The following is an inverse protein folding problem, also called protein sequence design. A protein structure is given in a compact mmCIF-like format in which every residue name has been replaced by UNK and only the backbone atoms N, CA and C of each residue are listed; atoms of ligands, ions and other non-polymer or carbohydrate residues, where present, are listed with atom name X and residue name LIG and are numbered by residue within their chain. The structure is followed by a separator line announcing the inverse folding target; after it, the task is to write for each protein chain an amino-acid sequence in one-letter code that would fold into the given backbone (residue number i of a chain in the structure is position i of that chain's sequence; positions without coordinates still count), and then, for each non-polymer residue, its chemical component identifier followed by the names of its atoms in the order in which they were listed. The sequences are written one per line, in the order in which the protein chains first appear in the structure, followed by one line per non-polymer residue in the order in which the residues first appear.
data_IF_772249876596
#
_entry.id   IF_772249876596
#
_cell.length_a   1.000
_cell.length_b   1.000
_cell.length_c   1.000
_cell.angle_alpha   90.00
_cell.angle_beta   90.00
_cell.angle_gamma   90.00
#
_symmetry.space_group_name_H-M   'P 1'
#
loop_
_entity.id
_entity.type
_entity.pdbx_description
1 polymer ?
#
# COMPACT_ATOMS: atom_id res chain seq x y z
N UNK A 1 12.95 25.79 22.88
CA UNK A 1 12.26 26.01 21.33
C UNK A 1 12.08 27.33 21.23
N UNK A 2 12.11 27.87 20.35
CA UNK A 2 11.01 29.63 19.85
C UNK A 2 9.53 28.60 19.83
N UNK A 3 8.20 28.92 19.87
CA UNK A 3 6.49 28.79 19.87
C UNK A 3 6.59 28.45 18.92
N UNK A 4 7.54 29.77 17.41
CA UNK A 4 7.40 29.55 16.04
C UNK A 4 7.82 28.60 15.16
N UNK A 5 8.91 28.05 15.65
CA UNK A 5 9.01 26.88 15.22
C UNK A 5 8.27 26.14 15.29
N UNK A 6 8.08 25.64 16.24
CA UNK A 6 7.36 24.22 17.35
C UNK A 6 6.27 24.68 16.41
N UNK A 7 5.21 25.68 15.80
CA UNK A 7 4.48 25.85 15.21
C UNK A 7 4.61 25.39 13.52
N UNK A 8 5.44 25.94 13.12
CA UNK A 8 5.60 25.53 11.59
C UNK A 8 5.95 24.01 11.87
N UNK A 9 6.68 23.17 12.70
CA UNK A 9 7.17 22.03 12.92
C UNK A 9 5.36 20.81 12.67
N UNK A 10 4.88 21.62 13.42
CA UNK A 10 3.67 20.99 13.34
C UNK A 10 3.10 20.91 12.34
N UNK A 11 2.76 21.79 11.69
CA UNK A 11 2.41 22.24 9.71
C UNK A 11 3.01 21.22 9.19
N UNK A 12 4.27 20.60 9.18
CA UNK A 12 4.42 20.04 8.10
C UNK A 12 4.34 18.20 8.46
N UNK A 13 3.75 18.28 10.06
CA UNK A 13 3.12 16.70 10.20
C UNK A 13 2.18 15.91 9.41
N UNK A 14 2.95 14.83 9.14
CA UNK A 14 1.30 14.22 8.26
C UNK A 14 1.01 13.58 9.39
N UNK A 15 -0.23 13.15 9.28
CA UNK A 15 -1.34 12.49 10.01
C UNK A 15 -1.76 11.32 9.71
N UNK A 16 -1.28 10.51 7.91
CA UNK A 16 -1.53 9.59 7.63
C UNK A 16 -0.53 8.56 7.47
N UNK A 17 0.09 8.70 8.11
CA UNK A 17 1.45 7.68 8.61
C UNK A 17 1.29 6.56 9.29
N UNK A 18 1.32 5.35 9.11
CA UNK A 18 1.00 4.08 9.65
C UNK A 18 2.21 4.10 11.01
N UNK A 19 1.60 2.94 12.23
CA UNK A 19 2.40 3.07 13.16
C UNK A 19 3.27 1.91 12.87
N UNK A 20 4.64 2.03 12.55
CA UNK A 20 5.25 0.83 12.41
C UNK A 20 7.02 1.07 13.40
N UNK A 21 7.70 0.27 13.46
CA UNK A 21 8.73 0.54 14.39
C UNK A 21 10.14 -0.44 13.49
N UNK A 22 11.52 -0.09 13.86
CA UNK A 22 12.45 -1.12 13.60
C UNK A 22 12.21 -2.34 13.65
N UNK A 23 12.47 -3.35 12.79
CA UNK A 23 12.09 -4.94 12.74
C UNK A 23 10.71 -5.10 11.55
N UNK A 24 10.20 -3.92 10.97
CA UNK A 24 8.62 -4.49 10.75
C UNK A 24 9.16 -3.87 8.92
N UNK A 25 8.63 -5.09 8.10
CA UNK A 25 8.34 -4.82 6.87
C UNK A 25 7.53 -3.45 6.38
N UNK A 26 7.40 -3.00 5.14
CA UNK A 26 6.90 -1.70 4.86
C UNK A 26 7.57 -1.71 3.36
N UNK A 27 6.12 -1.14 2.96
CA UNK A 27 6.56 -0.87 1.82
C UNK A 27 6.44 0.38 1.29
N UNK A 28 7.34 1.74 1.03
CA UNK A 28 6.76 3.23 0.64
C UNK A 28 6.87 2.58 -0.83
N UNK A 29 6.05 3.77 -0.81
CA UNK A 29 5.56 4.37 -2.29
C UNK A 29 6.62 5.66 -2.40
N UNK A 30 7.47 5.96 -3.00
CA UNK A 30 8.13 7.17 -3.42
C UNK A 30 7.76 7.59 -4.68
N UNK A 31 7.82 9.04 -4.92
CA UNK A 31 7.56 9.55 -6.00
C UNK A 31 9.29 10.47 -6.26
N UNK A 32 9.42 9.33 -7.53
CA UNK A 32 10.67 9.55 -8.43
C UNK A 32 10.47 10.93 -9.61
N UNK A 33 11.37 11.73 -9.47
CA UNK A 33 11.02 12.44 -10.92
C UNK A 33 12.37 12.83 -11.35
N UNK A 34 12.33 12.44 -12.67
CA UNK A 34 12.98 12.14 -13.67
C UNK A 34 12.74 12.91 -14.95
N UNK A 35 13.43 14.10 -14.87
CA UNK A 35 12.80 15.35 -15.98
C UNK A 35 11.92 16.02 -15.81
N UNK A 36 10.76 15.50 -16.69
CA UNK A 36 9.60 16.17 -17.18
C UNK A 36 8.74 15.42 -16.76
N UNK A 37 9.16 14.07 -16.21
CA UNK A 37 8.11 12.85 -15.81
C UNK A 37 8.40 12.73 -14.50
N UNK A 38 7.08 11.94 -13.77
CA UNK A 38 6.90 11.57 -12.85
C UNK A 38 6.63 10.54 -12.18
N UNK A 39 7.34 9.46 -11.68
CA UNK A 39 6.66 8.12 -11.67
C UNK A 39 6.70 7.77 -10.26
N UNK A 40 6.01 6.81 -9.26
CA UNK A 40 5.45 5.82 -8.19
C UNK A 40 6.68 5.15 -8.21
N UNK A 41 7.72 4.67 -7.45
CA UNK A 41 8.26 3.63 -7.27
C UNK A 41 8.19 3.14 -5.80
N UNK A 42 7.70 1.74 -5.55
CA UNK A 42 7.31 1.14 -4.57
C UNK A 42 8.88 0.10 -4.06
N UNK A 43 9.20 0.96 -2.81
CA UNK A 43 10.40 0.11 -2.15
C UNK A 43 9.94 -0.55 -0.96
N UNK A 44 10.06 -1.91 -0.74
CA UNK A 44 9.49 -3.02 -0.33
C UNK A 44 10.73 -3.58 0.93
N UNK A 45 11.08 -3.14 2.15
CA UNK A 45 11.82 -3.67 2.59
C UNK A 45 11.89 -3.58 4.27
N UNK A 46 12.72 -3.95 4.64
CA UNK A 46 12.66 -4.28 6.27
C UNK A 46 13.54 -2.79 7.07
N UNK A 47 12.74 -2.27 8.13
CA UNK A 47 13.10 -1.44 8.65
C UNK A 47 14.25 -1.75 9.51
N UNK A 48 15.19 -0.88 9.37
CA UNK A 48 16.56 -1.22 9.96
C UNK A 48 16.35 0.09 11.40
N UNK A 49 16.15 1.07 11.05
CA UNK A 49 16.05 2.25 12.53
C UNK A 49 15.38 3.40 11.57
N UNK A 50 14.79 3.46 12.68
CA UNK A 50 13.86 4.91 13.51
C UNK A 50 14.55 6.15 13.86
N UNK A 51 14.58 7.39 13.37
CA UNK A 51 15.38 8.43 14.22
C UNK A 51 14.99 9.60 13.96
N UNK A 52 14.96 10.57 14.64
CA UNK A 52 14.82 11.93 15.36
C UNK A 52 13.17 11.95 15.88
N UNK A 53 12.79 13.39 15.61
CA UNK A 53 11.63 13.45 16.22
C UNK A 53 10.88 14.75 15.06
N UNK A 54 9.86 14.58 15.42
CA UNK A 54 8.61 15.81 14.95
C UNK A 54 9.39 15.83 13.21
N UNK A 55 8.86 17.09 12.44
CA UNK A 55 9.44 16.95 10.97
C UNK A 55 10.25 16.48 10.82
N UNK A 56 11.50 16.19 11.15
CA UNK A 56 12.80 15.64 11.02
C UNK A 56 13.00 13.93 11.41
N UNK A 57 11.85 13.43 11.50
CA UNK A 57 11.79 12.20 11.88
C UNK A 57 12.35 11.32 10.42
N UNK A 58 13.10 10.01 10.73
CA UNK A 58 13.45 9.66 9.13
C UNK A 58 13.70 8.00 9.90
N UNK A 59 13.56 7.21 8.86
CA UNK A 59 13.82 5.98 8.94
C UNK A 59 14.78 5.02 7.95
N UNK A 60 15.26 4.04 7.52
CA UNK A 60 15.97 3.31 6.74
C UNK A 60 15.33 1.95 7.03
N UNK A 61 15.46 1.91 5.26
CA UNK A 61 14.27 0.26 4.89
C UNK A 61 15.89 -0.36 4.05
N UNK A 62 15.98 -1.43 4.51
CA UNK A 62 16.97 -2.70 3.57
C UNK A 62 16.07 -3.42 3.11
N UNK A 63 16.24 -3.59 1.92
CA UNK A 63 15.88 -4.95 1.16
C UNK A 63 17.49 -5.66 0.87
N UNK A 64 16.94 -6.60 0.02
CA UNK A 64 17.80 -7.50 -0.64
C UNK A 64 17.73 -7.89 -2.54
N UNK A 65 18.29 -7.41 -3.49
CA UNK A 65 18.03 -6.74 -4.83
C UNK A 65 19.27 -7.84 -4.87
N UNK A 66 19.23 -8.87 -6.17
CA UNK A 66 20.14 -9.67 -6.62
C UNK A 66 21.24 -9.83 -5.83
N UNK A 67 21.05 -10.23 -4.79
CA UNK A 67 22.08 -10.86 -3.40
C UNK A 67 22.91 -9.65 -2.85
N UNK A 68 22.39 -8.19 -2.99
CA UNK A 68 22.98 -7.12 -2.56
C UNK A 68 22.10 -6.41 -1.39
N UNK A 69 22.41 -6.13 -0.38
CA UNK A 69 21.60 -5.99 0.46
C UNK A 69 22.08 -4.07 0.57
N UNK A 70 20.65 -3.36 -0.31
CA UNK A 70 19.91 -2.26 -0.87
C UNK A 70 19.59 -1.30 0.65
N UNK A 71 19.96 -0.29 1.18
CA UNK A 71 19.40 0.61 2.41
C UNK A 71 18.92 1.99 1.61
N UNK A 72 18.41 2.30 2.00
CA UNK A 72 17.60 4.02 1.80
C UNK A 72 16.61 4.48 3.13
N UNK A 73 17.35 5.68 2.82
CA UNK A 73 17.11 6.32 4.10
C UNK A 73 15.66 7.34 3.65
N UNK A 74 14.48 7.13 4.07
CA UNK A 74 13.40 8.26 3.81
C UNK A 74 13.10 9.28 5.26
N UNK A 75 12.98 10.41 4.84
CA UNK A 75 12.53 11.34 5.86
C UNK A 75 10.74 11.12 5.89
N UNK A 76 10.42 10.44 7.29
CA UNK A 76 8.74 10.18 7.35
C UNK A 76 7.78 11.02 7.11
N UNK A 77 8.43 12.32 7.03
CA UNK A 77 7.00 13.69 6.44
C UNK A 77 7.12 14.26 5.10
N UNK A 78 8.36 12.98 4.67
CA UNK A 78 8.62 14.13 2.91
C UNK A 78 7.20 13.62 2.31
N UNK A 79 6.93 15.39 1.45
CA UNK A 79 6.13 15.00 0.09
C UNK A 79 6.27 13.83 -0.54
N UNK A 80 7.44 13.69 -0.94
CA UNK A 80 7.84 12.63 -1.61
C UNK A 80 7.21 11.75 -1.77
N UNK A 81 7.05 10.97 -0.63
CA UNK A 81 6.23 9.76 0.13
C UNK A 81 5.02 9.82 -0.66
N UNK A 82 4.15 9.08 -0.96
CA UNK A 82 2.88 8.75 -1.17
C UNK A 82 2.36 8.65 -0.31
N UNK A 83 2.37 6.93 0.34
CA UNK A 83 2.11 6.33 1.30
C UNK A 83 3.13 5.29 1.58
N UNK A 84 2.78 4.60 2.81
CA UNK A 84 3.63 3.88 3.57
C UNK A 84 2.71 2.37 4.12
N UNK A 85 2.82 1.13 3.62
CA UNK A 85 2.28 0.30 3.69
C UNK A 85 2.84 -0.59 4.86
N UNK A 86 2.76 -1.13 5.98
CA UNK A 86 2.95 -2.24 6.59
C UNK A 86 2.56 -3.59 6.34
N UNK A 87 3.37 -4.56 5.46
CA UNK A 87 3.23 -5.52 5.41
C UNK A 87 3.11 -6.53 6.32
N UNK A 88 4.32 -6.46 7.21
CA UNK A 88 4.78 -7.44 8.41
C UNK A 88 5.43 -6.91 9.54
N UNK A 89 4.73 -7.03 10.86
CA UNK A 89 5.27 -6.68 12.10
C UNK A 89 6.58 -7.45 12.65
N UNK A 90 7.70 -7.36 12.57
CA UNK A 90 8.58 -7.86 13.14
C UNK A 90 8.74 -8.18 14.60
N UNK A 91 9.34 -9.15 15.22
CA UNK A 91 9.34 -9.40 16.42
C UNK A 91 10.51 -8.89 16.38
N UNK A 92 11.17 -7.89 17.31
CA UNK A 92 12.46 -7.65 17.52
C UNK A 92 12.73 -6.59 19.06
N UNK A 93 13.97 -7.25 19.77
CA UNK A 93 14.15 -6.77 20.85
C UNK A 93 15.39 -5.17 20.73
N UNK A 94 15.58 -4.79 19.44
CA UNK A 94 16.70 -3.58 19.39
C UNK A 94 15.89 -2.36 18.59
N UNK A 95 16.50 -1.30 19.10
CA UNK A 95 15.58 -0.17 17.86
C UNK A 95 16.54 0.05 16.74
N UNK A 96 18.09 -0.86 17.02
CA UNK A 96 18.80 -0.23 15.68
C UNK A 96 19.23 -1.54 15.25
N UNK A 97 19.53 -2.22 13.86
CA UNK A 97 19.15 -3.54 13.46
C UNK A 97 20.39 -3.80 12.61
N UNK A 98 21.99 -3.32 12.73
CA UNK A 98 22.57 -2.62 11.70
C UNK A 98 23.74 -4.28 12.18
N UNK A 99 23.20 -5.11 12.66
CA UNK A 99 23.85 -6.35 12.97
C UNK A 99 23.03 -7.15 11.68
N UNK A 100 22.09 -7.17 10.86
CA UNK A 100 21.54 -7.65 9.88
C UNK A 100 22.28 -7.09 8.90
N UNK A 101 23.05 -6.46 8.55
CA UNK A 101 23.53 -6.01 6.98
C UNK A 101 25.34 -6.98 7.16
N UNK A 102 25.08 -8.00 8.20
CA UNK A 102 26.43 -8.90 7.98
C UNK A 102 25.83 -10.12 7.79
N UNK A 103 24.20 -10.06 7.65
CA UNK A 103 23.72 -11.46 7.62
C UNK A 103 22.74 -11.86 6.52
N UNK A 104 23.38 -12.87 5.65
CA UNK A 104 22.59 -13.53 4.61
C UNK A 104 21.50 -14.25 4.90
N UNK A 105 20.77 -14.41 3.68
CA UNK A 105 19.62 -15.49 3.36
C UNK A 105 19.21 -15.61 4.82
N UNK A 106 18.69 -17.11 5.12
CA UNK A 106 17.64 -17.31 6.01
C UNK A 106 17.79 -16.34 7.23
N UNK A 107 19.37 -16.33 7.69
CA UNK A 107 19.64 -15.50 9.03
C UNK A 107 19.08 -13.87 9.05
N UNK A 108 19.32 -13.68 7.99
CA UNK A 108 18.68 -12.21 7.63
C UNK A 108 17.39 -12.12 7.62
N UNK A 109 16.86 -12.69 7.68
CA UNK A 109 15.06 -12.66 8.32
C UNK A 109 14.94 -12.51 9.32
N UNK A 110 13.94 -11.60 9.86
CA UNK A 110 13.10 -11.61 10.79
C UNK A 110 11.62 -12.36 11.12
N UNK A 111 11.60 -12.72 12.75
CA UNK A 111 10.16 -13.55 12.75
C UNK A 111 9.32 -12.70 12.78
N UNK A 112 8.27 -12.65 12.15
CA UNK A 112 6.91 -12.12 12.06
C UNK A 112 6.29 -12.40 13.67
N UNK A 113 5.95 -11.30 14.15
CA UNK A 113 5.26 -11.16 15.13
C UNK A 113 3.91 -12.02 14.78
N UNK A 114 3.78 -12.96 15.80
CA UNK A 114 2.37 -13.72 15.61
C UNK A 114 1.28 -12.79 16.47
N UNK A 115 0.37 -11.76 15.41
CA UNK A 115 -0.53 -11.25 16.76
C UNK A 115 -1.48 -11.55 15.88
N UNK A 116 -2.32 -12.31 16.62
CA UNK A 116 -4.03 -12.54 16.38
C UNK A 116 -4.77 -11.72 16.01
N UNK A 117 -4.62 -10.67 14.95
CA UNK A 117 -5.94 -10.03 14.57
C UNK A 117 -5.34 -9.41 13.49
N UNK A 118 -6.21 -8.64 12.58
CA UNK A 118 -5.68 -7.96 11.07
C UNK A 118 -4.96 -6.78 11.41
N UNK A 119 -4.16 -6.37 11.16
CA UNK A 119 -3.72 -4.99 10.70
C UNK A 119 -4.63 -4.45 10.36
N UNK A 120 -5.40 -3.44 11.15
CA UNK A 120 -6.06 -2.51 10.51
C UNK A 120 -4.81 -1.41 9.64
N UNK A 121 -5.18 -1.52 8.43
CA UNK A 121 -4.78 -0.41 7.59
C UNK A 121 -5.87 0.81 7.90
N UNK A 122 -5.24 2.15 8.29
CA UNK A 122 -6.07 3.30 8.55
C UNK A 122 -6.39 3.45 6.85
N UNK A 123 -7.21 3.25 6.53
CA UNK A 123 -7.82 3.30 4.88
C UNK A 123 -8.41 2.37 4.03
N UNK A 124 -8.93 1.37 4.68
CA UNK A 124 -9.44 0.40 4.15
C UNK A 124 -11.27 0.57 4.21
N UNK A 125 -11.69 0.48 3.18
CA UNK A 125 -13.64 0.75 2.96
C UNK A 125 -13.49 -0.62 4.51
N UNK A 126 -14.71 -0.12 5.58
CA UNK A 126 -15.48 -1.18 6.08
C UNK A 126 -15.96 -2.15 4.77
N UNK A 127 -15.29 -2.96 4.69
CA UNK A 127 -16.32 -4.10 4.05
C UNK A 127 -17.87 -4.90 5.05
N UNK A 128 -19.06 -3.71 4.58
CA UNK A 128 -20.15 -4.32 5.59
C UNK A 128 -20.19 -5.94 4.74
N UNK A 129 -20.22 -6.33 6.90
CA UNK A 129 -20.62 -7.54 6.65
C UNK A 129 -22.33 -7.39 6.64
N UNK A 130 -22.58 -8.21 5.16
CA UNK A 130 -24.02 -9.15 5.08
C UNK A 130 -24.24 -10.21 5.85
N UNK A 131 -24.24 -10.04 6.90
CA UNK A 131 -25.40 -11.03 7.83
C UNK A 131 -26.32 -10.28 8.12
N UNK A 132 -27.35 -10.75 7.58
CA UNK A 132 -28.97 -10.74 7.89
C UNK A 132 -30.21 -10.15 6.58
N UNK A 133 -29.86 -11.37 5.85
CA UNK A 133 -31.31 -11.45 5.25
C UNK A 133 -31.97 -12.74 5.77
N UNK A 134 -32.28 -13.29 6.69
CA UNK A 134 -33.24 -14.54 6.97
C UNK A 134 -34.79 -13.85 6.68
N UNK A 135 -35.03 -14.57 5.13
CA UNK A 135 -36.39 -15.34 5.60
C UNK A 135 -37.53 -14.34 5.64
N UNK A 136 -38.41 -14.23 4.07
CA UNK A 136 -39.26 -13.97 3.73
C UNK A 136 -39.79 -14.65 2.54
N UNK A 137 -39.91 -16.13 2.70
CA UNK A 137 -41.08 -17.15 1.79
C UNK A 137 -41.87 -16.35 1.22
N UNK A 138 -42.65 -17.01 0.15
CA UNK A 138 -44.02 -16.58 -0.78
C UNK A 138 -44.57 -15.62 -1.41
N UNK A 139 -44.68 -15.94 -2.95
CA UNK A 139 -45.64 -16.41 -3.46
C UNK A 139 -46.21 -15.30 -4.46
N UNK A 140 -46.07 -16.08 -5.57
CA UNK A 140 -46.98 -15.91 -6.59
C UNK A 140 -46.78 -15.82 -7.80
N UNK A 141 -46.42 -16.70 -8.88
CA UNK A 141 -46.46 -16.71 -10.25
C UNK A 141 -47.67 -16.55 -10.75
N UNK A 142 -47.97 -15.41 -12.03
CA UNK A 142 -48.35 -16.60 -12.76
C UNK A 142 -48.15 -15.70 -14.39
N UNK A 143 -48.43 -17.14 -15.15
CA UNK A 143 -48.00 -16.82 -17.07
C UNK A 143 -48.40 -16.09 -17.21
N UNK A 144 -48.02 -16.23 -18.68
CA UNK A 144 -48.68 -15.54 -20.27
C UNK A 144 -48.01 -15.09 -21.29
N UNK A 145 -47.12 -15.83 -21.56
CA UNK A 145 -47.73 -16.22 -23.05
C UNK A 145 -47.74 -15.16 -23.94
N UNK A 146 -47.32 -15.71 -25.27
CA UNK A 146 -47.35 -15.39 -26.62
C UNK A 146 -46.11 -14.26 -27.06
N UNK A 147 -45.35 -14.46 -28.36
CA UNK A 147 -45.89 -15.14 -29.33
C UNK A 147 -45.04 -13.83 -30.37
N UNK A 148 -44.28 -14.61 -31.07
CA UNK A 148 -43.46 -14.27 -32.90
C UNK A 148 -43.15 -12.71 -33.10
N UNK A 149 -42.67 -13.49 -34.25
CA UNK A 149 -41.68 -13.01 -35.27
C UNK A 149 -41.45 -11.80 -35.66
N UNK A 150 -40.14 -11.99 -36.09
CA UNK A 150 -39.60 -12.42 -37.48
C UNK A 150 -39.34 -11.47 -38.17
N UNK A 151 -38.29 -11.45 -38.67
CA UNK A 151 -37.94 -10.83 -39.80
C UNK A 151 -36.50 -10.22 -40.06
N UNK A 152 -34.95 -10.44 -40.38
CA UNK A 152 -34.60 -10.69 -41.73
C UNK A 152 -34.22 -9.26 -42.60
N UNK A 153 -33.09 -9.17 -42.47
CA UNK A 153 -32.25 -8.77 -43.88
C UNK A 153 -30.88 -8.02 -43.51
N UNK A 154 -29.88 -8.92 -43.96
CA UNK A 154 -28.63 -8.36 -44.50
C UNK A 154 -28.92 -8.22 -46.03
N UNK A 155 -27.90 -7.03 -46.28
CA UNK A 155 -27.06 -7.10 -47.42
C UNK A 155 -26.13 -6.15 -47.17
N UNK A 156 -24.45 -6.49 -47.15
CA UNK A 156 -24.08 -6.47 -48.72
C UNK A 156 -23.18 -5.22 -49.38
N UNK A 157 -21.80 -5.12 -49.62
CA UNK A 157 -20.79 -4.63 -50.51
C UNK A 157 -21.13 -3.32 -51.10
N UNK A 158 -19.84 -2.77 -50.51
CA UNK A 158 -19.07 -2.57 -51.69
C UNK A 158 -17.80 -1.70 -51.09
N UNK A 159 -16.69 -1.95 -51.21
CA UNK A 159 -15.61 -1.35 -52.07
C UNK A 159 -15.76 -0.89 -53.37
N UNK A 160 -14.94 -0.14 -54.26
CA UNK A 160 -13.28 -0.17 -53.82
C UNK A 160 -12.70 1.00 -54.15
N UNK A 161 -11.31 1.08 -53.89
CA UNK A 161 -10.18 1.71 -55.02
C UNK A 161 -10.50 2.71 -55.03
N UNK A 162 -8.77 3.52 -54.90
CA UNK A 162 -7.92 4.09 -55.60
C UNK A 162 -8.17 5.88 -55.24
N UNK A 163 -7.14 6.84 -55.00
CA UNK A 163 -5.96 7.33 -55.77
C UNK A 163 -4.63 8.12 -55.01
#
# INVERSE_FOLDING_TARGET
MSKVIQALEQRQLRKDLPQFKAGDTVKVHFRVIEGSRSRIQVFEGLVIKRQGAGSRETFTARKQSFGVGVERTFPLHSPKIERIEVVQIGDVSRAKLYYLRKKVGKKARVRAKQYGGPVSSPGAPEAILEDDVEELESGDEPEADAELEDATEAPQEDGPEAS
#
